data_IF_455483729349
#
_entry.id   IF_455483729349
#
_cell.length_a   1.000
_cell.length_b   1.000
_cell.length_c   1.000
_cell.angle_alpha   90.00
_cell.angle_beta   90.00
_cell.angle_gamma   90.00
#
_symmetry.space_group_name_H-M   'P 1'
#
loop_
_entity.id
_entity.type
_entity.pdbx_description
1 polymer ?
#
# COMPACT_ATOMS: atom_id res chain seq x y z
N UNK A 1 16.13 3.58 -20.74
CA UNK A 1 15.16 3.02 -20.75
C UNK A 1 13.84 3.73 -20.99
N UNK A 2 12.87 3.57 -22.15
CA UNK A 2 11.95 3.80 -22.48
C UNK A 2 10.66 3.16 -21.90
N UNK A 3 9.67 3.68 -20.77
CA UNK A 3 8.76 3.08 -19.66
C UNK A 3 7.08 3.42 -20.53
N UNK A 4 7.17 1.77 -20.90
CA UNK A 4 5.41 2.03 -21.63
C UNK A 4 4.72 1.46 -21.08
N UNK A 5 3.52 2.19 -21.48
CA UNK A 5 2.07 2.02 -20.97
C UNK A 5 1.19 0.69 -21.85
N UNK A 6 1.04 -0.19 -20.91
CA UNK A 6 0.23 -1.35 -21.69
C UNK A 6 -1.47 -1.19 -21.28
N UNK A 7 -1.97 -0.91 -22.15
CA UNK A 7 -3.58 -0.75 -21.51
C UNK A 7 -4.56 -1.96 -21.80
N UNK A 8 -4.14 -2.81 -22.93
CA UNK A 8 -5.07 -3.98 -23.81
C UNK A 8 -4.16 -5.23 -23.61
N UNK A 9 -2.87 -5.03 -23.95
CA UNK A 9 -1.98 -5.81 -24.64
C UNK A 9 -1.09 -6.70 -23.05
N UNK A 10 -1.04 -7.69 -22.60
CA UNK A 10 -0.68 -8.33 -21.34
C UNK A 10 0.48 -9.39 -21.92
N UNK A 11 0.70 -9.84 -22.84
CA UNK A 11 1.64 -10.85 -23.42
C UNK A 11 3.05 -10.07 -23.16
N UNK A 12 3.20 -8.82 -23.99
CA UNK A 12 4.34 -7.96 -23.57
C UNK A 12 4.97 -7.96 -22.40
N UNK A 13 4.15 -7.45 -21.63
CA UNK A 13 4.85 -7.23 -20.23
C UNK A 13 4.75 -8.56 -19.01
N UNK A 14 3.72 -9.50 -19.36
CA UNK A 14 4.43 -11.02 -19.10
C UNK A 14 5.77 -11.37 -19.46
N UNK A 15 5.92 -11.30 -20.65
CA UNK A 15 7.11 -11.65 -21.36
C UNK A 15 8.76 -10.88 -20.95
N UNK A 16 8.14 -9.92 -20.64
CA UNK A 16 8.90 -8.50 -19.84
C UNK A 16 9.46 -9.55 -18.37
N UNK A 17 8.34 -9.42 -17.31
CA UNK A 17 8.72 -9.74 -15.99
C UNK A 17 9.23 -11.37 -15.87
N UNK A 18 8.96 -12.31 -17.06
CA UNK A 18 9.57 -13.55 -17.16
C UNK A 18 11.24 -13.74 -17.77
N UNK A 19 11.45 -12.67 -18.32
CA UNK A 19 12.49 -12.43 -18.50
C UNK A 19 13.75 -11.42 -17.36
N UNK A 20 12.59 -10.82 -16.55
CA UNK A 20 14.03 -10.43 -15.13
C UNK A 20 13.38 -9.23 -15.47
N UNK A 21 12.47 -8.58 -16.52
CA UNK A 21 12.47 -7.46 -16.24
C UNK A 21 11.37 -6.65 -15.19
N UNK A 22 11.30 -5.94 -14.85
CA UNK A 22 10.83 -4.71 -13.83
C UNK A 22 9.79 -4.06 -14.72
N UNK A 23 8.22 -3.97 -14.08
CA UNK A 23 7.22 -3.85 -14.64
C UNK A 23 6.11 -3.73 -13.59
N UNK A 24 5.32 -2.52 -13.60
CA UNK A 24 4.42 -2.00 -12.81
C UNK A 24 2.56 -2.49 -13.11
N UNK A 25 2.61 -2.89 -12.15
CA UNK A 25 0.64 -3.52 -12.23
C UNK A 25 -0.18 -2.69 -11.57
N UNK A 26 -1.85 -2.96 -11.78
CA UNK A 26 -2.41 -2.18 -11.16
C UNK A 26 -3.28 -3.38 -9.95
N UNK A 27 -3.42 -2.93 -8.81
CA UNK A 27 -4.23 -3.69 -8.04
C UNK A 27 -5.65 -2.76 -7.75
N UNK A 28 -6.81 -3.65 -6.87
CA UNK A 28 -7.69 -2.67 -6.35
C UNK A 28 -7.58 -1.72 -5.33
N UNK A 29 -5.57 -2.20 -4.72
CA UNK A 29 -5.04 -1.49 -3.47
C UNK A 29 -4.11 -0.16 -3.89
N UNK A 30 -3.02 -0.18 -4.43
CA UNK A 30 -2.08 0.32 -5.22
C UNK A 30 -1.38 0.02 -6.07
N UNK A 31 -0.81 0.73 -6.84
CA UNK A 31 -0.14 -0.18 -7.82
C UNK A 31 0.83 -0.76 -7.49
N UNK A 32 1.34 -2.29 -8.23
CA UNK A 32 2.98 -2.76 -7.98
C UNK A 32 3.74 -2.46 -8.61
N UNK A 33 4.71 -2.66 -8.15
CA UNK A 33 6.09 -2.77 -8.83
C UNK A 33 6.37 -4.27 -8.83
N UNK A 34 6.22 -4.84 -10.17
CA UNK A 34 6.55 -6.52 -10.45
C UNK A 34 7.65 -6.94 -10.87
N UNK A 35 8.13 -7.29 -10.25
CA UNK A 35 9.61 -8.68 -11.09
C UNK A 35 8.98 -10.41 -10.45
N UNK A 36 9.66 -11.34 -11.26
CA UNK A 36 9.72 -12.46 -11.10
C UNK A 36 9.79 -12.78 -9.71
N UNK A 37 9.27 -13.21 -8.51
CA UNK A 37 9.54 -13.64 -7.39
C UNK A 37 10.67 -14.47 -7.35
N UNK A 38 10.55 -15.34 -7.94
CA UNK A 38 11.58 -16.12 -8.26
C UNK A 38 13.11 -16.07 -8.61
N UNK A 39 13.01 -14.60 -9.00
CA UNK A 39 14.75 -14.78 -9.66
C UNK A 39 15.42 -13.37 -9.48
N UNK A 40 16.20 -14.03 -8.51
CA UNK A 40 17.30 -13.10 -7.32
C UNK A 40 17.08 -11.62 -7.78
N UNK A 41 17.88 -11.85 -9.07
CA UNK A 41 18.78 -10.51 -9.63
C UNK A 41 17.35 -9.33 -10.16
N UNK A 42 15.79 -9.89 -10.43
CA UNK A 42 14.86 -9.19 -10.86
C UNK A 42 14.36 -8.85 -9.52
N UNK A 43 14.63 -9.25 -8.35
CA UNK A 43 13.99 -8.87 -7.21
C UNK A 43 14.62 -7.89 -6.76
N UNK A 44 16.27 -7.73 -6.65
CA UNK A 44 17.17 -6.57 -6.71
C UNK A 44 16.89 -5.07 -7.27
N UNK A 45 16.45 -5.48 -8.54
CA UNK A 45 16.21 -4.31 -9.38
C UNK A 45 14.98 -3.54 -9.06
N UNK A 46 13.96 -4.25 -7.97
CA UNK A 46 13.16 -3.45 -7.59
C UNK A 46 13.52 -2.65 -6.47
N UNK A 47 14.36 -2.81 -5.52
CA UNK A 47 15.02 -2.07 -4.47
C UNK A 47 15.86 -1.17 -5.18
N UNK A 48 16.46 -1.36 -6.24
CA UNK A 48 17.75 -0.11 -6.86
C UNK A 48 16.48 0.78 -7.17
N UNK A 49 15.58 0.63 -8.27
CA UNK A 49 14.34 1.09 -8.81
C UNK A 49 13.61 2.25 -7.90
N UNK A 50 13.58 1.89 -6.66
CA UNK A 50 12.61 2.50 -5.66
C UNK A 50 13.75 3.42 -4.52
N UNK A 51 14.87 3.29 -4.62
CA UNK A 51 15.73 3.31 -3.65
C UNK A 51 15.23 2.72 -1.97
N UNK A 52 15.25 1.64 -1.89
CA UNK A 52 14.24 1.28 -1.15
C UNK A 52 15.48 0.34 -0.19
N UNK A 53 15.55 -0.13 1.40
CA UNK A 53 16.46 -0.90 2.16
C UNK A 53 16.27 -2.14 1.86
N UNK A 54 16.96 -3.18 1.35
CA UNK A 54 16.68 -4.90 1.16
C UNK A 54 16.29 -5.50 2.43
N UNK A 55 16.22 -4.90 3.40
CA UNK A 55 16.12 -5.73 4.52
C UNK A 55 14.54 -5.02 5.33
N UNK A 56 13.72 -5.19 3.94
CA UNK A 56 12.48 -4.96 3.98
C UNK A 56 11.39 -5.91 2.91
N UNK A 57 10.96 -6.61 3.68
CA UNK A 57 10.51 -7.97 2.65
C UNK A 57 9.01 -7.50 1.86
N UNK A 58 9.49 -8.41 1.02
CA UNK A 58 8.49 -8.09 -0.91
C UNK A 58 6.90 -8.79 -0.15
N UNK A 59 6.13 -8.61 -0.78
CA UNK A 59 4.68 -9.14 -0.60
C UNK A 59 4.93 -9.86 -1.82
N UNK A 60 4.77 -11.01 -1.93
CA UNK A 60 4.53 -12.10 -2.99
C UNK A 60 3.16 -12.18 -3.68
N UNK A 61 2.60 -11.79 -5.05
CA UNK A 61 1.60 -11.85 -5.43
C UNK A 61 1.27 -12.90 -6.54
N UNK A 62 0.12 -13.54 -6.15
CA UNK A 62 -0.53 -15.18 -6.71
C UNK A 62 -0.94 -15.21 -7.75
N UNK A 63 -1.47 -15.72 -8.69
CA UNK A 63 -2.99 -16.13 -8.86
C UNK A 63 -3.82 -17.15 -8.72
N UNK A 64 -3.27 -17.83 -7.61
CA UNK A 64 -4.30 -18.87 -6.88
C UNK A 64 -3.69 -18.94 -5.09
N UNK A 65 -4.35 -19.78 -4.15
CA UNK A 65 -3.93 -20.21 -2.95
C UNK A 65 -2.97 -21.67 -3.72
N UNK A 66 -3.42 -22.38 -4.73
CA UNK A 66 -2.58 -23.51 -4.78
C UNK A 66 -1.63 -22.69 -4.94
N UNK A 67 -0.71 -21.82 -5.96
CA UNK A 67 0.25 -21.03 -6.04
C UNK A 67 1.09 -20.88 -4.90
N UNK A 68 0.66 -20.10 -4.27
CA UNK A 68 0.87 -19.79 -2.54
C UNK A 68 1.50 -20.81 -1.96
N UNK A 69 0.78 -21.91 -1.99
CA UNK A 69 0.46 -23.20 -1.43
C UNK A 69 2.52 -24.15 -1.56
N UNK A 70 2.26 -23.96 -2.95
CA UNK A 70 4.20 -24.37 -3.37
C UNK A 70 5.01 -23.83 -2.44
N UNK A 71 5.10 -22.72 -1.77
CA UNK A 71 6.29 -22.17 -1.04
C UNK A 71 6.05 -22.26 0.59
N UNK A 72 4.47 -22.84 0.89
CA UNK A 72 4.07 -22.29 2.44
C UNK A 72 4.58 -23.86 3.19
N UNK A 73 5.81 -23.87 4.07
CA UNK A 73 5.75 -25.21 4.51
C UNK A 73 4.78 -25.74 6.09
N UNK A 74 4.05 -24.70 6.35
CA UNK A 74 3.02 -25.21 7.05
C UNK A 74 1.63 -23.96 7.25
N UNK A 75 0.75 -24.83 7.19
CA UNK A 75 -0.55 -23.60 7.08
C UNK A 75 -1.14 -23.57 8.55
N UNK A 76 -1.79 -22.84 8.69
CA UNK A 76 -2.36 -21.92 9.86
C UNK A 76 -4.11 -22.74 9.59
N UNK A 77 -4.28 -23.38 10.39
CA UNK A 77 -5.67 -24.41 10.67
C UNK A 77 -7.09 -23.16 10.20
N UNK A 78 -6.64 -21.93 10.18
CA UNK A 78 -8.08 -21.11 9.74
C UNK A 78 -7.62 -20.22 8.62
N UNK A 79 -6.00 -20.79 7.55
CA UNK A 79 -6.06 -19.84 6.47
C UNK A 79 -6.99 -20.37 5.20
N UNK A 80 -7.39 -21.90 4.84
CA UNK A 80 -8.39 -21.94 3.78
C UNK A 80 -9.25 -21.10 4.23
N UNK A 81 -10.49 -20.84 5.22
CA UNK A 81 -11.60 -20.16 5.43
C UNK A 81 -11.12 -19.01 5.26
N UNK A 82 -10.31 -18.31 5.53
CA UNK A 82 -9.43 -16.72 5.84
C UNK A 82 -9.80 -16.81 4.03
N UNK A 83 -8.96 -17.65 3.07
CA UNK A 83 -9.03 -17.26 1.70
C UNK A 83 -10.19 -17.48 1.00
N UNK A 84 -10.98 -18.62 1.22
CA UNK A 84 -12.09 -18.80 0.78
C UNK A 84 -12.92 -17.51 0.83
N UNK A 85 -13.18 -17.21 1.89
CA UNK A 85 -13.58 -15.59 2.26
C UNK A 85 -12.77 -14.24 1.68
N UNK A 86 -11.96 -14.44 1.74
CA UNK A 86 -10.92 -12.85 1.44
C UNK A 86 -10.08 -12.76 0.13
N UNK A 87 -10.15 -13.88 -0.60
CA UNK A 87 -9.38 -14.06 -2.06
C UNK A 87 -9.81 -14.52 -2.89
N UNK A 88 -9.94 -13.70 -3.95
CA UNK A 88 -8.85 -12.66 -4.20
C UNK A 88 -9.61 -11.53 -3.42
N UNK A 89 -8.82 -10.20 -3.05
CA UNK A 89 -8.76 -9.03 -2.14
C UNK A 89 -7.72 -8.71 -1.97
N UNK A 90 -8.04 -7.73 -0.99
CA UNK A 90 -7.06 -6.46 -0.53
C UNK A 90 -6.48 -7.34 1.33
N UNK A 91 -6.18 -8.32 1.63
CA UNK A 91 -5.90 -9.29 2.44
C UNK A 91 -4.76 -9.76 2.21
N UNK A 92 -3.38 -9.64 2.88
CA UNK A 92 -2.31 -10.28 2.93
C UNK A 92 -1.93 -11.39 3.64
N UNK A 93 -1.12 -12.68 3.06
CA UNK A 93 -1.33 -13.72 4.71
C UNK A 93 0.35 -13.86 4.91
N UNK A 94 0.24 -13.74 5.92
CA UNK A 94 2.22 -14.23 5.93
C UNK A 94 2.48 -15.58 6.57
N UNK A 95 3.11 -16.47 5.85
CA UNK A 95 3.24 -17.67 6.48
C UNK A 95 4.56 -18.18 6.64
N UNK A 96 4.82 -19.42 7.75
CA UNK A 96 6.01 -19.63 7.66
C UNK A 96 6.32 -20.73 5.69
N UNK A 97 7.29 -20.14 5.56
CA UNK A 97 7.96 -20.86 4.14
C UNK A 97 8.71 -22.30 4.47
N UNK A 98 8.94 -23.04 3.40
CA UNK A 98 9.59 -23.94 2.72
C UNK A 98 11.34 -23.40 2.34
N UNK A 99 12.10 -23.78 3.74
CA UNK A 99 13.61 -23.23 3.36
C UNK A 99 14.12 -22.97 1.69
N UNK A 100 14.74 -21.89 1.03
CA UNK A 100 15.10 -21.67 -0.21
C UNK A 100 14.10 -22.26 -1.28
N UNK A 101 12.72 -22.10 -0.70
CA UNK A 101 11.71 -22.01 -1.86
C UNK A 101 11.63 -20.59 -2.54
N UNK A 102 11.98 -18.97 -2.13
CA UNK A 102 11.82 -18.16 -2.38
C UNK A 102 13.32 -17.47 -2.03
N UNK A 103 13.96 -16.39 -2.98
CA UNK A 103 15.32 -15.99 -2.65
C UNK A 103 15.01 -15.03 -1.25
N UNK A 104 16.30 -15.39 -0.67
CA UNK A 104 16.35 -14.22 0.62
C UNK A 104 16.34 -12.63 0.53
N UNK A 105 16.07 -12.43 -0.65
CA UNK A 105 15.73 -10.60 -1.12
C UNK A 105 14.45 -10.73 -0.80
N UNK A 106 13.51 -11.15 -1.05
CA UNK A 106 12.04 -11.62 -0.85
C UNK A 106 11.57 -11.39 0.12
N UNK A 107 12.14 -12.28 1.21
CA UNK A 107 11.83 -12.47 2.78
C UNK A 107 12.67 -11.42 3.73
N UNK A 108 13.42 -10.72 3.08
CA UNK A 108 14.58 -9.80 4.07
C UNK A 108 15.00 -10.77 5.07
N UNK A 109 15.97 -12.06 4.64
CA UNK A 109 16.15 -12.90 5.36
C UNK A 109 15.41 -13.75 6.56
N UNK A 110 14.26 -13.00 6.63
CA UNK A 110 13.10 -14.04 7.36
C UNK A 110 12.49 -15.63 7.02
N UNK A 111 12.45 -16.59 7.87
CA UNK A 111 11.91 -18.02 7.79
C UNK A 111 10.09 -17.48 6.95
N UNK A 112 9.73 -16.96 7.32
CA UNK A 112 8.39 -16.31 6.60
C UNK A 112 8.45 -15.29 5.33
N UNK A 113 7.56 -15.64 4.06
CA UNK A 113 6.82 -14.52 3.24
C UNK A 113 5.85 -14.32 3.10
N UNK A 114 5.45 -12.91 2.97
CA UNK A 114 3.97 -12.73 2.44
C UNK A 114 3.38 -12.70 1.42
N UNK A 115 1.93 -13.38 1.10
CA UNK A 115 1.35 -13.56 -0.54
C UNK A 115 0.19 -12.88 0.19
N UNK A 116 -0.31 -12.05 -1.33
CA UNK A 116 -1.77 -11.72 -1.77
C UNK A 116 -2.18 -12.46 -3.38
N UNK A 117 -3.58 -12.34 -3.34
CA UNK A 117 -4.76 -12.76 -4.48
C UNK A 117 -4.71 -11.68 -4.68
N UNK A 118 -4.38 -10.90 -5.93
CA UNK A 118 -5.01 -9.45 -5.92
C UNK A 118 -6.72 -9.40 -6.24
N UNK A 119 -7.65 -8.43 -6.13
CA UNK A 119 -9.01 -8.81 -6.80
C UNK A 119 -8.97 -7.60 -7.81
N UNK A 120 -7.54 -8.00 -9.04
CA UNK A 120 -7.29 -6.92 -10.00
C UNK A 120 -7.53 -8.28 -11.21
N UNK A 121 -8.14 -8.72 -11.99
CA UNK A 121 -8.17 -9.32 -13.12
C UNK A 121 -6.88 -8.94 -13.90
N UNK A 122 -7.02 -7.80 -14.60
CA UNK A 122 -5.09 -7.64 -15.24
C UNK A 122 -4.32 -8.36 -14.73
N UNK A 123 -4.28 -8.02 -13.02
CA UNK A 123 -3.20 -9.07 -13.10
C UNK A 123 -3.21 -10.09 -12.45
N UNK A 124 -4.24 -10.92 -12.17
CA UNK A 124 -4.23 -12.06 -11.93
C UNK A 124 -3.90 -13.01 -13.78
N UNK A 125 -4.33 -12.39 -14.78
CA UNK A 125 -4.14 -12.68 -15.72
C UNK A 125 -2.06 -12.57 -16.58
N UNK A 126 -1.81 -11.35 -16.02
CA UNK A 126 -0.78 -11.43 -16.08
C UNK A 126 0.56 -12.15 -15.33
N UNK A 127 -0.07 -12.35 -14.03
CA UNK A 127 0.57 -13.61 -13.36
C UNK A 127 0.62 -14.92 -14.22
N UNK A 128 -0.78 -14.88 -14.87
CA UNK A 128 -0.94 -16.25 -15.61
C UNK A 128 -0.22 -16.43 -16.61
N UNK A 129 -0.25 -15.28 -17.57
CA UNK A 129 0.68 -15.48 -18.25
C UNK A 129 2.07 -15.14 -18.37
N UNK A 130 2.66 -14.72 -17.23
CA UNK A 130 4.25 -14.57 -16.91
C UNK A 130 4.78 -15.74 -16.48
N UNK A 131 3.14 -16.62 -15.94
CA UNK A 131 3.66 -18.52 -15.54
C UNK A 131 4.74 -18.54 -13.87
N UNK A 132 5.05 -17.27 -13.32
CA UNK A 132 5.96 -17.28 -12.04
C UNK A 132 4.85 -16.41 -11.07
N UNK A 133 4.94 -16.31 -9.54
CA UNK A 133 4.68 -15.52 -9.07
C UNK A 133 5.70 -14.06 -8.73
N UNK A 134 4.85 -13.34 -8.59
CA UNK A 134 5.55 -11.74 -8.65
C UNK A 134 5.51 -11.08 -7.46
N UNK A 135 6.81 -10.62 -7.35
CA UNK A 135 6.84 -9.68 -5.85
C UNK A 135 6.17 -8.27 -6.48
N UNK A 136 5.41 -7.43 -5.19
CA UNK A 136 4.73 -6.29 -5.79
C UNK A 136 4.78 -5.10 -4.32
N UNK A 137 5.80 -4.23 -4.00
CA UNK A 137 5.71 -3.41 -3.16
C UNK A 137 5.35 -2.67 -4.11
N UNK A 138 4.17 -1.20 -3.73
CA UNK A 138 3.51 -0.37 -3.84
C UNK A 138 4.76 0.22 -5.52
N UNK A 139 4.21 1.08 -6.42
CA UNK A 139 5.03 1.50 -7.19
C UNK A 139 5.51 2.86 -7.32
N UNK A 140 6.08 3.14 -6.26
CA UNK A 140 6.85 4.48 -5.65
C UNK A 140 8.03 4.59 -5.66
N UNK A 141 8.87 5.49 -5.85
CA UNK A 141 9.75 5.98 -5.48
C UNK A 141 9.74 5.81 -3.61
N UNK A 142 10.65 5.36 -2.83
CA UNK A 142 10.89 4.79 -1.35
C UNK A 142 10.49 6.47 -0.79
N UNK A 143 9.32 6.22 0.00
CA UNK A 143 9.29 7.40 1.36
C UNK A 143 7.73 7.79 0.89
N UNK A 144 7.76 7.86 -0.78
CA UNK A 144 6.76 9.31 -1.29
C UNK A 144 4.98 8.26 -0.73
N UNK A 145 4.57 8.77 -1.13
CA UNK A 145 2.51 8.34 -1.24
C UNK A 145 2.15 7.54 -2.63
N UNK A 146 1.83 6.37 -2.12
CA UNK A 146 1.59 4.84 -3.01
C UNK A 146 0.63 5.48 -3.67
N UNK A 147 1.27 4.71 -5.53
CA UNK A 147 0.59 5.56 -6.57
C UNK A 147 -1.03 4.75 -6.78
N UNK A 148 -1.84 5.08 -7.17
CA UNK A 148 -2.98 4.48 -7.38
C UNK A 148 -3.89 5.05 -8.51
N UNK A 149 -2.56 4.80 -9.39
CA UNK A 149 -3.24 5.04 -11.00
C UNK A 149 -2.16 4.84 -11.64
N UNK A 150 -1.75 4.25 -13.17
CA UNK A 150 -0.71 4.43 -13.94
C UNK A 150 0.07 5.98 -14.51
N UNK A 151 -0.64 7.10 -13.96
CA UNK A 151 0.36 8.10 -14.51
C UNK A 151 1.09 8.72 -12.80
N UNK A 152 0.66 8.13 -11.63
CA UNK A 152 1.48 8.09 -10.34
C UNK A 152 2.56 7.69 -10.65
N UNK A 153 2.65 6.56 -11.25
CA UNK A 153 3.59 5.23 -11.56
C UNK A 153 4.75 5.98 -12.48
N UNK A 154 3.88 6.43 -13.62
CA UNK A 154 4.99 7.17 -14.23
C UNK A 154 5.91 8.36 -14.18
N UNK A 155 4.98 9.31 -13.44
CA UNK A 155 5.57 10.45 -12.51
C UNK A 155 7.12 9.80 -11.81
N UNK A 156 7.41 8.61 -11.45
CA UNK A 156 7.82 8.06 -10.35
C UNK A 156 9.27 7.33 -10.74
N UNK A 157 8.60 6.60 -11.44
CA UNK A 157 9.41 5.36 -12.43
C UNK A 157 9.83 5.47 -14.03
N UNK A 158 9.23 6.64 -14.45
CA UNK A 158 9.78 6.62 -16.07
C UNK A 158 11.09 6.58 -16.06
N UNK A 159 11.74 5.76 -17.29
CA UNK A 159 12.68 5.60 -17.80
C UNK A 159 13.68 5.03 -16.56
N UNK A 160 12.76 3.99 -15.76
CA UNK A 160 13.84 3.25 -14.91
C UNK A 160 13.27 1.59 -14.73
N UNK A 161 11.57 1.65 -15.67
CA UNK A 161 11.27 0.41 -15.61
C UNK A 161 11.09 0.06 -17.15
N UNK A 162 10.73 -1.30 -17.14
CA UNK A 162 10.25 -1.46 -18.80
C UNK A 162 8.66 -1.32 -19.32
N UNK A 163 7.55 -1.32 -18.35
CA UNK A 163 6.78 -0.74 -18.40
C UNK A 163 5.58 -0.86 -17.16
N UNK A 164 4.89 -0.32 -17.53
CA UNK A 164 3.15 -0.05 -16.75
C UNK A 164 1.96 -0.78 -16.92
N UNK A 165 1.37 -1.82 -16.44
CA UNK A 165 0.38 -2.07 -17.11
C UNK A 165 -1.00 -1.20 -16.22
N UNK A 166 -1.74 -0.46 -17.22
CA UNK A 166 -3.12 0.53 -16.78
C UNK A 166 -4.54 -0.11 -16.69
N UNK A 167 -4.71 -0.20 -15.42
CA UNK A 167 -5.94 -0.69 -15.08
C UNK A 167 -6.71 0.10 -14.64
N UNK A 168 -6.41 1.57 -14.46
CA UNK A 168 -7.38 2.64 -14.11
C UNK A 168 -6.99 2.87 -12.96
N UNK A 169 -7.71 3.53 -12.26
CA UNK A 169 -7.45 4.21 -10.89
C UNK A 169 -8.41 2.83 -9.67
N UNK A 170 -7.55 2.71 -8.25
CA UNK A 170 -7.82 1.85 -7.50
C UNK A 170 -8.77 2.27 -6.65
N UNK A 171 -9.52 1.30 -6.72
CA UNK A 171 -10.83 1.25 -5.68
C UNK A 171 -10.48 1.54 -4.55
N UNK A 172 -9.30 1.00 -3.36
CA UNK A 172 -9.40 1.04 -2.15
C UNK A 172 -8.31 2.10 -2.01
N UNK A 173 -7.18 2.65 -2.63
CA UNK A 173 -6.65 3.12 -2.75
C UNK A 173 -5.62 3.42 -1.55
N UNK A 174 -5.46 2.67 -0.58
CA UNK A 174 -4.16 2.24 0.66
C UNK A 174 -4.11 0.74 0.49
N UNK A 175 -2.99 0.35 0.87
CA UNK A 175 -2.17 -1.00 0.80
C UNK A 175 -3.23 -2.12 1.45
N UNK A 176 -3.30 -3.12 1.09
CA UNK A 176 -3.70 -4.27 1.80
C UNK A 176 -3.23 -4.66 3.38
N UNK A 177 -4.34 -5.14 4.07
CA UNK A 177 -4.73 -5.49 5.61
C UNK A 177 -2.95 -6.80 5.44
N UNK A 178 -2.81 -6.78 5.99
CA UNK A 178 -1.47 -7.88 6.50
C UNK A 178 -1.73 -8.78 7.96
N UNK A 179 -2.05 -9.77 7.39
CA UNK A 179 -2.42 -10.66 8.92
C UNK A 179 -1.29 -11.82 8.97
N UNK A 180 -0.89 -11.74 10.25
CA UNK A 180 0.00 -13.06 10.57
C UNK A 180 -0.88 -14.46 10.93
N UNK A 181 0.25 -15.30 9.79
CA UNK A 181 -0.53 -16.45 10.06
C UNK A 181 0.75 -17.44 10.35
N UNK A 182 2.02 -16.82 9.85
CA UNK A 182 2.96 -17.92 10.52
C UNK A 182 3.19 -18.91 11.46
N UNK A 183 2.52 -18.88 13.06
CA UNK A 183 2.41 -19.58 13.63
C UNK A 183 1.30 -20.49 13.56
N UNK A 184 0.83 -22.00 13.80
CA UNK A 184 -0.23 -21.91 12.87
C UNK A 184 -0.88 -22.19 15.00
N UNK A 185 -0.35 -21.97 15.87
CA UNK A 185 -0.70 -22.32 17.06
C UNK A 185 -0.96 -20.79 18.19
N UNK A 186 -0.69 -20.09 17.40
CA UNK A 186 -1.03 -18.95 17.99
C UNK A 186 -2.48 -17.98 17.06
N UNK A 187 -2.86 -16.94 17.86
CA UNK A 187 -4.04 -16.08 17.53
C UNK A 187 -3.39 -15.30 16.49
N UNK A 188 -4.61 -14.99 14.87
CA UNK A 188 -4.06 -14.31 14.06
C UNK A 188 -3.59 -12.88 14.44
N UNK A 189 -2.76 -12.09 13.70
CA UNK A 189 -2.54 -10.99 14.45
C UNK A 189 -2.29 -9.94 12.91
N UNK A 190 -3.18 -8.94 13.13
CA UNK A 190 -3.18 -7.96 11.99
C UNK A 190 -1.65 -6.80 12.14
N UNK A 191 -0.60 -7.11 11.42
CA UNK A 191 0.61 -5.90 11.42
C UNK A 191 0.67 -4.86 10.92
N UNK A 192 -0.04 -4.72 9.98
CA UNK A 192 -0.63 -3.57 8.66
C UNK A 192 -2.48 -3.59 8.70
N UNK A 193 -3.20 -2.63 9.45
CA UNK A 193 -4.22 -2.41 9.24
C UNK A 193 -4.79 -1.64 7.68
N UNK A 194 -6.00 -2.26 7.08
CA UNK A 194 -6.21 -2.02 5.83
C UNK A 194 -7.23 -2.22 5.77
N UNK A 195 -8.09 -2.63 3.98
CA UNK A 195 -9.54 -2.40 3.51
C UNK A 195 -10.62 -3.64 4.69
N UNK A 196 -9.63 -4.48 4.78
CA UNK A 196 -9.68 -5.76 5.98
C UNK A 196 -9.66 -5.43 7.05
N UNK A 197 -10.96 -5.13 7.84
CA UNK A 197 -10.61 -4.86 9.02
C UNK A 197 -10.48 -5.59 10.07
N UNK A 198 -9.78 -5.48 11.43
CA UNK A 198 -10.12 -6.52 12.46
C UNK A 198 -11.45 -7.06 13.18
N UNK A 199 -12.50 -6.09 12.73
CA UNK A 199 -13.82 -6.45 13.27
C UNK A 199 -14.44 -7.55 11.92
N UNK A 200 -14.12 -6.89 10.95
CA UNK A 200 -14.41 -8.21 9.86
C UNK A 200 -14.00 -9.50 10.31
N UNK A 201 -13.15 -9.51 10.14
CA UNK A 201 -11.71 -10.76 10.55
C UNK A 201 -12.99 -11.76 11.79
N UNK A 202 -12.63 -10.55 13.11
CA UNK A 202 -13.28 -11.37 14.43
C UNK A 202 -14.70 -11.87 13.70
N UNK A 203 -15.49 -11.07 13.33
CA UNK A 203 -16.86 -11.45 13.09
C UNK A 203 -17.12 -12.81 12.01
N UNK A 204 -16.02 -12.74 11.44
CA UNK A 204 -16.34 -14.12 10.33
C UNK A 204 -15.57 -15.11 11.30
N UNK A 205 -14.74 -15.35 11.93
CA UNK A 205 -14.17 -16.53 12.41
C UNK A 205 -14.37 -16.48 13.35
N UNK A 206 -15.30 -15.71 14.17
CA UNK A 206 -16.36 -15.98 15.47
C UNK A 206 -14.50 -16.35 16.46
N UNK A 207 -13.40 -15.35 16.56
CA UNK A 207 -12.40 -14.82 17.60
C UNK A 207 -12.09 -13.64 17.34
N UNK A 208 -11.03 -13.58 18.65
CA UNK A 208 -10.27 -12.33 18.68
C UNK A 208 -9.21 -12.46 17.66
N UNK A 209 -9.06 -11.14 16.79
CA UNK A 209 -7.91 -10.65 16.25
C UNK A 209 -7.05 -9.74 16.72
N UNK A 210 -5.68 -9.86 17.12
CA UNK A 210 -4.86 -9.57 17.75
C UNK A 210 -4.66 -8.53 16.69
N UNK A 211 -4.10 -6.96 17.38
CA UNK A 211 -3.59 -5.78 16.62
C UNK A 211 -2.03 -5.46 17.23
N UNK A 212 -0.94 -5.70 16.22
CA UNK A 212 0.58 -5.60 16.55
C UNK A 212 0.37 -4.16 16.74
N UNK A 213 0.43 -3.66 18.26
CA UNK A 213 1.39 -2.08 18.55
C UNK A 213 2.59 -2.44 18.55
N UNK A 214 3.63 -3.08 18.13
CA UNK A 214 5.45 -2.93 18.77
C UNK A 214 5.93 -2.23 17.26
N UNK A 215 6.59 -1.47 17.87
CA UNK A 215 7.01 -0.23 17.20
C UNK A 215 8.61 -1.06 17.00
N UNK A 216 9.00 -1.48 15.68
CA UNK A 216 9.92 -1.78 14.58
C UNK A 216 11.31 -1.25 14.91
N UNK A 217 12.11 -1.64 15.95
CA UNK A 217 13.90 -0.73 16.01
C UNK A 217 14.35 -0.86 14.83
N UNK A 218 15.46 0.15 14.57
CA UNK A 218 16.31 0.37 13.19
C UNK A 218 16.95 -0.94 12.70
N UNK A 219 17.45 -1.96 14.36
CA UNK A 219 18.46 -3.31 14.37
C UNK A 219 17.21 -4.36 13.69
N UNK A 220 15.83 -3.82 13.92
CA UNK A 220 15.33 -5.26 13.68
C UNK A 220 14.61 -5.17 12.06
N UNK A 221 14.36 -6.42 11.81
CA UNK A 221 14.29 -6.81 10.19
C UNK A 221 12.51 -6.76 10.49
N UNK A 222 11.61 -5.99 9.83
CA UNK A 222 10.20 -5.89 9.75
C UNK A 222 9.55 -7.04 9.21
N UNK A 223 8.55 -7.91 9.79
CA UNK A 223 8.05 -9.07 9.59
C UNK A 223 6.87 -8.59 8.39
N UNK A 224 6.59 -7.28 7.95
CA UNK A 224 5.48 -6.63 6.83
C UNK A 224 6.38 -4.99 6.44
N UNK A 225 5.98 -4.89 4.96
CA UNK A 225 6.25 -3.59 4.74
C UNK A 225 5.32 -2.21 5.27
N UNK A 226 5.97 -1.18 5.32
CA UNK A 226 5.21 -0.15 6.10
C UNK A 226 5.49 -0.29 7.84
N UNK A 227 5.96 -1.08 8.15
CA UNK A 227 6.28 -0.53 9.49
C UNK A 227 7.63 0.07 10.10
N UNK A 228 8.97 0.08 9.84
CA UNK A 228 10.21 0.34 10.23
C UNK A 228 10.27 1.84 9.47
N UNK A 229 10.04 1.88 8.25
CA UNK A 229 10.91 3.37 7.40
C UNK A 229 9.59 4.57 7.55
N UNK A 230 10.18 5.49 7.15
CA UNK A 230 9.20 7.03 6.35
C UNK A 230 8.50 6.66 5.39
N UNK A 231 7.06 6.39 5.54
CA UNK A 231 6.29 6.16 4.51
C UNK A 231 5.32 7.19 3.89
N UNK A 232 4.75 7.25 3.13
CA UNK A 232 3.68 7.96 2.47
C UNK A 232 3.58 9.43 2.55
N UNK A 233 5.04 10.10 2.60
CA UNK A 233 5.29 11.46 3.16
C UNK A 233 5.43 12.03 1.65
N UNK A 234 4.98 12.93 0.92
CA UNK A 234 4.85 14.28 0.20
C UNK A 234 6.13 14.87 -0.03
N UNK A 235 6.52 15.79 -0.58
CA UNK A 235 8.21 16.94 -0.16
C UNK A 235 7.12 17.82 0.70
N UNK A 236 6.06 18.70 0.27
CA UNK A 236 5.63 19.45 1.11
C UNK A 236 5.07 18.93 2.46
N UNK A 237 5.61 19.18 3.46
CA UNK A 237 4.90 19.41 4.85
C UNK A 237 3.41 18.74 5.01
N UNK A 238 2.74 18.03 5.68
CA UNK A 238 1.24 17.12 5.80
C UNK A 238 1.00 18.15 7.59
N UNK A 239 0.31 18.07 7.61
CA UNK A 239 -0.04 18.47 9.47
C UNK A 239 -1.46 17.72 9.39
N UNK A 240 -2.25 16.93 9.77
CA UNK A 240 -3.27 16.53 10.54
C UNK A 240 -4.19 17.61 11.41
N UNK A 241 -5.35 17.67 11.16
CA UNK A 241 -6.62 18.39 11.35
C UNK A 241 -7.92 17.69 12.18
N UNK A 242 -8.03 18.00 13.51
CA UNK A 242 -9.55 17.99 13.96
C UNK A 242 -10.31 18.39 12.32
N UNK A 243 -12.22 17.61 12.12
CA UNK A 243 -12.66 18.17 11.93
C UNK A 243 -13.12 19.56 12.41
N UNK A 244 -13.78 19.69 13.38
CA UNK A 244 -13.97 20.99 13.88
C UNK A 244 -12.84 22.21 14.15
N UNK A 245 -11.58 21.50 14.02
CA UNK A 245 -10.68 22.69 14.06
C UNK A 245 -10.00 23.03 12.53
N UNK A 246 -10.59 22.75 11.53
CA UNK A 246 -10.15 22.94 10.09
C UNK A 246 -10.20 24.38 10.20
N UNK A 247 -11.61 24.87 10.39
CA UNK A 247 -11.92 26.17 10.05
C UNK A 247 -10.82 27.49 10.70
N UNK A 248 -10.49 26.85 11.86
CA UNK A 248 -9.44 27.79 12.82
C UNK A 248 -8.15 27.65 12.52
N UNK A 249 -7.95 26.04 12.15
CA UNK A 249 -6.37 26.16 11.51
C UNK A 249 -5.67 26.87 10.08
N UNK A 250 -7.08 27.12 9.45
CA UNK A 250 -6.80 27.79 8.09
C UNK A 250 -6.90 28.95 8.47
N UNK A 251 -7.26 29.96 9.21
CA UNK A 251 -7.53 31.40 9.85
C UNK A 251 -6.23 31.44 10.60
N UNK A 252 -5.75 30.52 11.29
CA UNK A 252 -4.65 30.68 12.31
C UNK A 252 -3.28 30.70 10.95
N UNK A 253 -2.90 29.85 9.99
CA UNK A 253 -2.05 29.55 9.10
C UNK A 253 -1.82 30.44 8.16
N UNK A 254 -2.73 31.22 7.38
CA UNK A 254 -2.86 32.18 6.26
C UNK A 254 -2.52 33.56 7.12
N UNK A 255 -2.99 33.94 8.50
CA UNK A 255 -2.52 35.09 8.90
C UNK A 255 -1.66 34.67 9.15
N UNK A 256 -0.63 33.80 9.44
CA UNK A 256 0.99 33.43 9.52
C UNK A 256 1.66 33.81 8.11
N UNK A 257 0.89 33.79 6.75
CA UNK A 257 1.68 33.89 5.48
C UNK A 257 1.36 32.58 4.74
N UNK A 258 1.15 31.56 5.07
CA UNK A 258 1.43 30.11 4.76
C UNK A 258 0.07 30.06 3.77
N UNK A 259 0.92 29.92 2.40
CA UNK A 259 -0.03 28.75 1.48
C UNK A 259 -0.05 27.81 1.78
N UNK A 260 -1.91 27.33 1.70
CA UNK A 260 -2.48 26.05 2.06
C UNK A 260 -2.98 25.24 1.04
N UNK A 261 -2.91 24.20 0.91
CA UNK A 261 -3.50 22.78 0.36
C UNK A 261 -4.20 22.40 1.45
N UNK A 262 -5.69 21.88 1.16
CA UNK A 262 -6.65 21.41 1.87
C UNK A 262 -7.09 20.13 1.50
N UNK A 263 -7.18 19.17 2.30
CA UNK A 263 -8.00 17.78 2.13
C UNK A 263 -8.76 16.90 2.85
N UNK A 264 -10.01 17.18 2.42
CA UNK A 264 -10.85 16.85 3.82
C UNK A 264 -12.36 16.63 3.09
N UNK A 265 -13.39 16.00 3.29
CA UNK A 265 -14.76 15.85 2.89
C UNK A 265 -15.34 17.01 2.69
N UNK A 266 -16.38 17.05 1.58
CA UNK A 266 -16.86 18.29 1.47
C UNK A 266 -17.71 18.97 1.75
N UNK A 267 -18.24 18.89 2.82
CA UNK A 267 -19.21 19.56 4.16
C UNK A 267 -18.25 20.26 4.94
N UNK A 268 -16.76 19.88 5.11
CA UNK A 268 -15.71 20.31 5.72
C UNK A 268 -14.94 21.35 5.06
N UNK A 269 -15.10 21.30 3.97
CA UNK A 269 -14.85 23.01 3.16
C UNK A 269 -15.47 24.07 2.56
N UNK A 270 -16.77 23.40 2.96
CA UNK A 270 -18.12 24.88 2.72
C UNK A 270 -17.34 26.25 3.68
N UNK A 271 -16.68 26.80 3.06
CA UNK A 271 -16.68 28.22 3.42
C UNK A 271 -15.43 28.42 3.55
N UNK A 272 -14.69 27.30 3.28
CA UNK A 272 -12.75 27.94 3.12
C UNK A 272 -12.23 28.55 2.20
N UNK A 273 -11.30 28.93 2.24
CA UNK A 273 -10.46 29.38 0.94
C UNK A 273 -9.02 29.16 1.46
N UNK A 274 -7.98 28.61 0.38
CA UNK A 274 -7.06 28.03 0.46
C UNK A 274 -6.41 28.24 -1.17
N UNK A 275 -5.24 28.12 -1.32
CA UNK A 275 -4.22 28.24 -2.71
C UNK A 275 -4.75 26.76 -3.21
N UNK A 276 -4.99 25.55 -2.76
CA UNK A 276 -5.85 24.32 -3.79
C UNK A 276 -6.59 23.67 -2.33
N UNK A 277 -7.91 23.34 -2.64
CA UNK A 277 -8.63 22.60 -2.45
C UNK A 277 -9.20 21.55 -3.02
N UNK A 278 -8.96 20.36 -2.26
CA UNK A 278 -9.15 19.42 -2.96
C UNK A 278 -10.25 18.16 -1.95
N UNK A 279 -11.21 17.99 -2.10
CA UNK A 279 -12.52 17.34 -1.93
C UNK A 279 -12.38 15.60 -1.69
N UNK A 280 -12.64 15.06 -0.67
CA UNK A 280 -12.99 13.90 -1.58
C UNK A 280 -14.28 13.43 -2.07
N UNK A 281 -14.56 12.28 -2.40
CA UNK A 281 -15.75 12.07 -3.50
C UNK A 281 -16.82 12.42 -2.68
N UNK A 282 -16.88 11.88 -1.22
CA UNK A 282 -18.04 12.14 -0.51
C UNK A 282 -17.55 12.01 0.92
N UNK A 283 -18.59 12.32 1.84
CA UNK A 283 -18.37 12.50 3.86
C UNK A 283 -17.49 10.75 4.54
N UNK A 284 -17.75 9.75 3.63
CA UNK A 284 -17.49 8.46 3.90
C UNK A 284 -15.90 8.12 4.26
N UNK A 285 -16.26 7.46 5.01
CA UNK A 285 -14.40 7.07 5.35
C UNK A 285 -13.68 6.57 4.33
N UNK A 286 -14.18 5.44 3.81
CA UNK A 286 -14.15 4.73 1.67
C UNK A 286 -13.71 5.93 1.24
N UNK A 287 -14.26 6.81 0.85
CA UNK A 287 -14.02 8.10 0.21
C UNK A 287 -12.83 8.79 0.18
N UNK A 288 -12.95 9.21 1.56
CA UNK A 288 -11.18 9.94 2.51
C UNK A 288 -9.96 8.47 1.96
N UNK A 289 -10.47 7.31 2.28
CA UNK A 289 -9.47 6.14 2.31
C UNK A 289 -8.74 6.06 0.92
N UNK A 290 -10.10 6.32 0.23
CA UNK A 290 -9.51 5.77 -1.47
C UNK A 290 -8.76 7.01 -1.93
N UNK A 291 -9.35 8.33 -1.60
CA UNK A 291 -8.75 9.60 -2.18
C UNK A 291 -7.31 10.29 -1.20
N UNK A 292 -7.31 9.59 -0.15
CA UNK A 292 -5.72 9.98 0.73
C UNK A 292 -4.71 10.12 -0.64
N UNK A 293 -3.90 9.39 -1.15
CA UNK A 293 -2.82 8.98 -1.78
C UNK A 293 -2.77 9.87 -3.08
N UNK A 294 -3.86 10.16 -3.62
CA UNK A 294 -4.19 10.63 -4.55
C UNK A 294 -4.17 12.37 -4.27
N UNK A 295 -5.05 12.67 -3.13
CA UNK A 295 -4.86 14.30 -2.83
C UNK A 295 -3.57 14.62 -1.98
N UNK A 296 -3.18 13.70 -1.24
CA UNK A 296 -1.20 14.12 -1.54
C UNK A 296 -0.72 14.43 -2.13
N UNK A 297 -0.88 13.48 -3.59
CA UNK A 297 0.47 13.81 -4.57
C UNK A 297 -0.81 15.00 -5.25
N UNK A 298 -1.35 15.25 -5.58
CA UNK A 298 -2.21 16.62 -6.49
C UNK A 298 -1.69 17.33 -5.26
N UNK A 299 -1.44 17.51 -4.32
CA UNK A 299 -1.09 18.77 -3.65
C UNK A 299 0.51 19.31 -3.60
N UNK A 300 0.76 17.94 -3.51
CA UNK A 300 2.39 18.05 -3.34
C UNK A 300 3.16 18.91 -4.84
N UNK A 301 2.46 18.58 -5.69
CA UNK A 301 2.83 19.60 -7.23
C UNK A 301 2.69 20.69 -7.04
N UNK A 302 1.86 21.12 -6.20
CA UNK A 302 1.62 22.89 -6.08
C UNK A 302 2.91 23.57 -5.14
N UNK A 303 2.95 24.54 -5.71
CA UNK A 303 3.83 25.80 -4.72
C UNK A 303 2.95 26.07 -3.22
N UNK A 304 2.88 25.05 -2.31
CA UNK A 304 2.37 24.86 -0.83
C UNK A 304 3.48 25.28 0.30
N UNK A 305 3.03 25.60 1.08
CA UNK A 305 3.94 26.08 2.65
C UNK A 305 3.74 24.48 3.26
N UNK A 306 2.27 24.49 3.15
CA UNK A 306 1.28 22.79 3.90
C UNK A 306 0.38 22.65 3.68
N UNK A 307 0.26 21.51 3.61
CA UNK A 307 -0.98 20.22 3.51
C UNK A 307 -1.90 20.03 4.86
N UNK A 308 -2.76 20.63 4.93
CA UNK A 308 -4.29 20.27 5.84
C UNK A 308 -4.87 18.60 5.80
N UNK A 309 -5.04 18.07 6.66
CA UNK A 309 -5.89 17.12 5.83
C UNK A 309 -6.59 16.36 7.23
N UNK A 310 -7.79 16.45 7.55
CA UNK A 310 -8.80 16.10 8.42
C UNK A 310 -9.06 14.44 9.24
N UNK A 311 -8.34 14.24 9.96
CA UNK A 311 -8.82 12.86 10.57
C UNK A 311 -9.93 12.75 10.93
N UNK A 312 -9.97 11.23 10.97
CA UNK A 312 -11.24 10.40 11.25
C UNK A 312 -11.08 9.58 12.49
N UNK A 313 -12.54 9.09 12.93
CA UNK A 313 -12.13 8.11 13.88
C UNK A 313 -11.41 6.80 13.52
N UNK A 314 -10.18 6.19 14.77
CA UNK A 314 -9.61 4.96 14.52
C UNK A 314 -10.47 3.63 14.68
N UNK A 315 -11.62 3.61 14.07
CA UNK A 315 -11.91 2.48 14.06
C UNK A 315 -12.59 1.45 12.52
N UNK A 316 -12.63 0.88 12.31
CA UNK A 316 -13.35 -0.20 11.00
C UNK A 316 -12.19 0.61 9.92
N UNK A 317 -12.07 0.73 9.04
CA UNK A 317 -11.49 1.23 7.98
C UNK A 317 -10.50 3.07 8.16
N UNK A 318 -11.10 3.81 9.00
CA UNK A 318 -10.84 4.68 9.67
C UNK A 318 -9.15 4.27 10.29
N UNK A 319 -9.13 2.74 10.50
CA UNK A 319 -7.42 2.84 11.21
C UNK A 319 -6.41 2.92 10.52
N UNK A 320 -6.85 2.06 8.94
CA UNK A 320 -5.98 2.15 7.75
C UNK A 320 -5.48 3.71 7.26
N UNK A 321 -6.81 4.65 7.39
CA UNK A 321 -7.14 5.77 6.94
C UNK A 321 -5.92 6.71 7.96
N UNK A 322 -6.22 6.31 9.28
CA UNK A 322 -5.05 7.37 10.08
C UNK A 322 -3.73 6.78 10.04
N UNK A 323 -3.72 5.45 9.94
CA UNK A 323 -2.11 4.79 9.67
C UNK A 323 -1.41 5.26 9.29
N UNK A 324 -1.74 5.56 7.51
CA UNK A 324 -1.30 6.60 6.82
C UNK A 324 -1.03 7.46 7.08
N UNK A 325 -2.52 8.20 7.16
CA UNK A 325 -2.25 9.96 7.31
C UNK A 325 -1.36 10.63 8.25
N UNK A 326 -1.58 9.38 9.45
CA UNK A 326 0.03 9.84 10.74
C UNK A 326 1.24 9.29 10.45
N UNK A 327 1.58 8.51 9.27
CA UNK A 327 3.07 8.99 8.79
C UNK A 327 3.45 9.69 7.61
N UNK A 328 2.34 10.10 7.22
CA UNK A 328 2.28 11.44 5.98
C UNK A 328 2.59 12.67 6.58
N UNK A 329 2.37 12.77 8.05
CA UNK A 329 2.23 13.89 8.51
C UNK A 329 3.36 13.92 9.81
N UNK A 330 4.36 12.40 9.84
CA UNK A 330 4.90 12.88 10.40
C UNK A 330 4.51 13.18 12.18
N UNK A 331 3.28 12.62 12.37
CA UNK A 331 3.04 12.67 13.67
C UNK A 331 2.27 13.95 14.16
N UNK A 332 2.74 15.09 12.76
CA UNK A 332 2.08 16.43 13.50
C UNK A 332 0.77 16.46 13.02
N UNK A 333 0.14 17.18 14.44
CA UNK A 333 -1.77 17.25 14.14
C UNK A 333 -1.57 19.04 15.13
N UNK A 334 -2.48 19.74 13.82
CA UNK A 334 -2.69 20.90 14.61
C UNK A 334 -3.30 21.03 16.17
N UNK A 335 -2.93 21.90 17.37
CA UNK A 335 -3.39 22.15 18.27
C UNK A 335 -3.70 23.51 18.15
N UNK A 336 -5.02 23.41 19.61
CA UNK A 336 -6.18 24.71 19.41
C UNK A 336 -5.13 25.70 20.05
#
# INVERSE_FOLDING_TARGET
MDTIIYKQDLATPAQLLKSGQVVAFPTETVYGLGANALDKEAVKQVFAVKGRPSDNPLIVHVESFEQAKKYIQTLHPLAEKIVQQFWPGPLTLIFEIIPGSLPQEVTGGLTTAAFRMPNAKLTLDLIHQAGVPLVGPSANTSGKPSPTCAAHVYHDLQGKIAGIVDGGNCQVGVESTVLDLSNPKAAPMILRPGAITREMLADFLGIEILLDKHLVKESETPKSPGMKYKHYSPNTPVMMVQPENLAKAVADLKAQGKKLGLLASPKQLVGLNAELVLAYEDESVEAATKGLFAGLRALDEQDLDLILVTTTAETGLGQAYMNRLKKAAAQKIYEV
#
